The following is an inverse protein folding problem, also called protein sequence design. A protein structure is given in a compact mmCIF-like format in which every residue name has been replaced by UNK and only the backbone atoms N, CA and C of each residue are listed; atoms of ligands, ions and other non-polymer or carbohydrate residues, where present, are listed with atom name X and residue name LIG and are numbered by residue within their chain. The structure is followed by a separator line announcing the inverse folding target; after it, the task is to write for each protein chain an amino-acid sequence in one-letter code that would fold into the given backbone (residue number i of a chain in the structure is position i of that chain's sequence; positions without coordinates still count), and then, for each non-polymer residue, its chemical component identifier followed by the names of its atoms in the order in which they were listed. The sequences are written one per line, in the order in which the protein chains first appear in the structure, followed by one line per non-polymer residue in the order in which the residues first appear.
data_IF_206911662842
#
_entry.id   IF_206911662842
#
_cell.length_a   1.000
_cell.length_b   1.000
_cell.length_c   1.000
_cell.angle_alpha   90.00
_cell.angle_beta   90.00
_cell.angle_gamma   90.00
#
_symmetry.space_group_name_H-M   'P 1'
#
loop_
_entity.id
_entity.type
_entity.pdbx_description
1 polymer ?
#
# COMPACT_ATOMS: atom_id res chain seq x y z
N UNK A 1 -22.22 3.27 -3.93
CA UNK A 1 -21.32 1.87 -3.48
C UNK A 1 -21.65 1.01 -2.57
N UNK A 2 -21.74 -0.34 -2.33
CA UNK A 2 -22.63 -0.93 -1.14
C UNK A 2 -22.02 -0.56 -0.14
N UNK A 3 -22.33 -0.87 0.98
CA UNK A 3 -21.98 -0.87 2.22
C UNK A 3 -20.86 -2.24 2.72
N UNK A 4 -21.00 -3.00 2.66
CA UNK A 4 -20.25 -4.30 2.35
C UNK A 4 -18.44 -4.09 1.56
N UNK A 5 -18.57 -3.42 0.70
CA UNK A 5 -17.23 -2.60 -0.07
C UNK A 5 -17.04 -1.54 0.94
N UNK A 6 -17.50 -0.74 1.31
CA UNK A 6 -17.34 0.21 2.28
C UNK A 6 -16.70 -0.47 3.31
N UNK A 7 -17.01 -1.17 4.35
CA UNK A 7 -16.54 -1.86 5.40
C UNK A 7 -15.44 -2.66 4.93
N UNK A 8 -15.31 -3.48 3.80
CA UNK A 8 -14.10 -4.21 3.64
C UNK A 8 -12.51 -2.66 3.32
N UNK A 9 -13.28 -1.94 2.79
CA UNK A 9 -12.46 -0.93 2.56
C UNK A 9 -11.44 -0.11 3.55
N UNK A 10 -12.70 0.03 4.80
CA UNK A 10 -12.02 0.95 5.94
C UNK A 10 -11.21 -0.60 6.75
N UNK A 11 -11.99 -1.46 6.77
CA UNK A 11 -11.01 -2.43 7.59
C UNK A 11 -9.80 -2.44 7.34
N UNK A 12 -8.86 -1.99 5.68
CA UNK A 12 -7.77 -1.97 5.85
C UNK A 12 -7.48 -0.24 5.22
N UNK A 13 -6.52 0.16 6.01
CA UNK A 13 -6.14 1.58 5.87
C UNK A 13 -5.81 1.64 4.58
N UNK A 14 -4.62 0.24 4.32
CA UNK A 14 -3.64 0.53 2.57
C UNK A 14 -4.73 0.14 1.21
N UNK A 15 -5.78 -0.38 1.32
CA UNK A 15 -7.07 -0.54 0.65
C UNK A 15 -7.67 0.80 0.45
N UNK A 16 -7.88 1.88 1.50
CA UNK A 16 -8.40 3.10 1.34
C UNK A 16 -7.34 4.27 0.92
N UNK A 17 -6.26 3.77 1.38
CA UNK A 17 -4.97 4.63 0.44
C UNK A 17 -4.69 4.19 -1.20
N UNK A 18 -4.82 3.15 -1.30
CA UNK A 18 -4.81 2.62 -2.70
C UNK A 18 -6.26 3.64 -3.66
N UNK A 19 -7.04 3.15 -2.85
CA UNK A 19 -8.37 4.06 -3.30
C UNK A 19 -8.36 5.19 -3.70
N UNK A 20 -7.84 6.03 -2.21
CA UNK A 20 -7.61 7.69 -2.53
C UNK A 20 -6.56 8.08 -3.93
N UNK A 21 -5.32 7.40 -4.05
CA UNK A 21 -4.77 7.34 -4.85
C UNK A 21 -4.94 7.21 -6.50
N UNK A 22 -5.93 6.09 -6.42
CA UNK A 22 -7.06 5.71 -7.87
C UNK A 22 -8.26 5.30 -7.92
N UNK A 23 -8.46 7.54 -7.79
CA UNK A 23 -10.11 7.44 -8.05
C UNK A 23 -11.32 7.26 -8.81
N UNK A 24 -10.51 6.71 -10.01
CA UNK A 24 -11.25 5.60 -11.15
C UNK A 24 -11.84 4.17 -10.43
N UNK A 25 -11.58 3.58 -9.78
CA UNK A 25 -12.44 2.61 -8.74
C UNK A 25 -13.44 3.14 -8.02
N UNK A 26 -13.79 4.40 -7.50
CA UNK A 26 -15.03 4.90 -6.94
C UNK A 26 -15.90 4.07 -8.24
N UNK A 27 -15.76 4.67 -9.44
CA UNK A 27 -16.89 4.56 -10.19
C UNK A 27 -16.93 2.98 -10.42
N UNK A 28 -15.69 2.53 -10.91
CA UNK A 28 -16.08 0.89 -11.33
C UNK A 28 -16.80 0.12 -10.09
N UNK A 29 -16.33 0.29 -8.73
CA UNK A 29 -17.12 0.10 -7.51
C UNK A 29 -18.34 0.71 -7.57
N UNK A 30 -18.62 1.39 -7.70
CA UNK A 30 -20.15 2.06 -8.13
C UNK A 30 -20.98 1.20 -8.85
N UNK A 31 -20.49 1.26 -10.20
CA UNK A 31 -21.39 0.42 -11.58
C UNK A 31 -21.60 -1.41 -11.15
N UNK A 32 -20.16 -1.81 -10.63
CA UNK A 32 -21.08 -3.49 -10.28
C UNK A 32 -19.85 -4.03 -9.62
N UNK A 33 -20.29 -5.00 -8.63
CA UNK A 33 -19.95 -4.94 -7.34
C UNK A 33 -18.79 -6.02 -7.91
N UNK A 34 -18.88 -6.94 -9.14
CA UNK A 34 -17.74 -7.76 -9.49
C UNK A 34 -16.36 -7.17 -9.28
N UNK A 35 -16.28 -5.75 -9.87
CA UNK A 35 -14.89 -4.86 -10.31
C UNK A 35 -14.62 -5.10 -8.61
N UNK A 36 -14.79 -5.55 -7.29
CA UNK A 36 -14.44 -5.10 -6.54
C UNK A 36 -13.85 -6.68 -6.47
N UNK A 37 -14.01 -7.57 -6.95
CA UNK A 37 -13.10 -9.18 -6.98
C UNK A 37 -11.40 -8.54 -7.59
N UNK A 38 -11.49 -7.75 -8.94
CA UNK A 38 -10.31 -7.31 -9.70
C UNK A 38 -9.72 -5.91 -8.25
N UNK A 39 -10.48 -5.28 -8.13
CA UNK A 39 -9.69 -4.19 -7.31
C UNK A 39 -9.17 -4.64 -5.92
N UNK A 40 -9.75 -5.67 -5.45
CA UNK A 40 -9.13 -6.84 -4.47
C UNK A 40 -7.87 -7.35 -4.94
N UNK A 41 -7.27 -8.33 -6.16
CA UNK A 41 -6.57 -8.49 -6.94
C UNK A 41 -5.08 -7.38 -6.82
N UNK A 42 -5.93 -6.71 -7.89
CA UNK A 42 -5.01 -5.64 -8.05
C UNK A 42 -4.26 -4.58 -6.86
N UNK A 43 -5.13 -4.09 -5.84
CA UNK A 43 -4.60 -4.00 -4.71
C UNK A 43 -3.75 -4.91 -3.83
N UNK A 44 -3.83 -5.85 -3.98
CA UNK A 44 -3.03 -7.06 -3.07
C UNK A 44 -2.04 -7.35 -3.71
N UNK A 45 -1.72 -7.28 -5.42
CA UNK A 45 -0.35 -7.05 -6.07
C UNK A 45 0.13 -5.99 -5.44
N UNK A 46 -0.33 -4.67 -5.60
CA UNK A 46 0.65 -3.37 -5.58
C UNK A 46 0.94 -3.25 -4.23
N UNK A 47 0.04 -3.66 -3.04
CA UNK A 47 0.47 -4.04 -1.67
C UNK A 47 1.77 -4.99 -1.40
N UNK A 48 1.68 -6.15 -2.32
CA UNK A 48 2.70 -7.41 -2.02
C UNK A 48 3.94 -6.74 -2.56
N UNK A 49 3.65 -5.95 -3.28
CA UNK A 49 4.82 -4.74 -4.32
C UNK A 49 5.02 -3.92 -3.73
N UNK A 50 4.23 -2.78 -2.60
CA UNK A 50 4.64 -1.60 -1.74
C UNK A 50 5.29 -2.07 -0.63
N UNK A 51 4.56 -3.36 -0.04
CA UNK A 51 5.64 -3.98 1.23
C UNK A 51 6.70 -4.38 1.12
N UNK A 52 7.13 -5.08 0.23
CA UNK A 52 8.48 -5.59 -0.33
C UNK A 52 9.48 -4.31 -0.68
N UNK A 53 9.07 -3.45 -1.15
CA UNK A 53 9.65 -2.24 -1.71
C UNK A 53 9.97 -1.39 -0.44
N UNK A 54 9.09 -1.16 0.86
CA UNK A 54 8.93 -0.50 1.69
C UNK A 54 10.05 -1.50 2.55
N UNK A 55 10.30 -2.61 2.46
CA UNK A 55 11.12 -3.32 3.67
C UNK A 55 12.49 -3.02 3.01
N UNK A 56 13.06 -3.19 1.80
CA UNK A 56 13.91 -2.60 1.36
C UNK A 56 14.61 -1.39 1.37
N UNK A 57 13.63 -0.26 1.76
CA UNK A 57 14.18 0.92 1.89
C UNK A 57 14.31 1.28 3.00
N UNK A 58 13.44 0.96 4.05
CA UNK A 58 13.99 0.43 5.31
C UNK A 58 15.18 -0.12 5.64
N UNK A 59 15.45 -1.33 5.11
CA UNK A 59 16.97 -1.63 5.25
C UNK A 59 17.70 -0.55 4.75
N UNK A 60 17.73 -0.64 3.87
CA UNK A 60 18.61 0.57 3.51
C UNK A 60 18.73 1.62 4.01
N UNK A 61 18.20 2.56 4.45
CA UNK A 61 18.06 3.78 5.39
C UNK A 61 18.89 3.15 6.73
N UNK A 62 18.51 1.66 7.17
CA UNK A 62 19.14 1.63 8.45
C UNK A 62 20.35 1.10 8.46
N UNK A 63 20.72 0.81 7.26
CA UNK A 63 22.52 0.59 6.83
C UNK A 63 23.03 1.53 6.82
N UNK A 64 22.33 2.62 6.22
CA UNK A 64 23.06 3.91 5.83
C UNK A 64 23.02 5.07 7.05
N UNK A 65 22.16 4.52 7.71
CA UNK A 65 22.58 5.36 9.34
C UNK A 65 23.31 4.89 10.16
N UNK A 66 23.39 3.60 9.99
CA UNK A 66 24.70 2.86 11.16
C UNK A 66 26.24 2.50 10.05
N UNK A 67 26.20 3.25 8.75
CA UNK A 67 27.33 3.45 8.17
C UNK A 67 28.18 4.90 8.80
N UNK A 68 26.92 5.86 8.79
CA UNK A 68 27.09 7.29 9.06
C UNK A 68 27.75 7.15 10.38
N UNK A 69 26.89 6.56 11.27
CA UNK A 69 27.13 6.66 13.07
C UNK A 69 28.79 5.97 12.85
N UNK A 70 29.13 5.10 12.28
CA UNK A 70 30.52 4.05 12.39
C UNK A 70 31.44 5.07 11.59
N UNK A 71 31.34 5.59 10.77
CA UNK A 71 32.27 6.50 9.77
C UNK A 71 32.63 7.80 11.18
N UNK A 72 31.36 8.19 11.73
CA UNK A 72 31.76 9.41 12.78
C UNK A 72 32.67 8.88 14.46
N UNK A 73 32.24 7.82 14.27
CA UNK A 73 32.95 7.24 15.89
C UNK A 73 34.36 6.61 15.38
N UNK A 74 34.59 6.51 14.12
CA UNK A 74 36.05 6.05 13.68
C UNK A 74 37.02 6.99 13.34
N UNK A 75 36.41 8.08 13.59
CA UNK A 75 37.13 9.82 14.06
C UNK A 75 37.69 9.51 15.03
#
# INVERSE_FOLDING_TARGET
MRDEIILKLYANEQYLDYLRRHPKWYYFLDLDPQYFSEFERVVKKALKLTTSDRLETLKNQVNFAGSLIKYLASQ
#
